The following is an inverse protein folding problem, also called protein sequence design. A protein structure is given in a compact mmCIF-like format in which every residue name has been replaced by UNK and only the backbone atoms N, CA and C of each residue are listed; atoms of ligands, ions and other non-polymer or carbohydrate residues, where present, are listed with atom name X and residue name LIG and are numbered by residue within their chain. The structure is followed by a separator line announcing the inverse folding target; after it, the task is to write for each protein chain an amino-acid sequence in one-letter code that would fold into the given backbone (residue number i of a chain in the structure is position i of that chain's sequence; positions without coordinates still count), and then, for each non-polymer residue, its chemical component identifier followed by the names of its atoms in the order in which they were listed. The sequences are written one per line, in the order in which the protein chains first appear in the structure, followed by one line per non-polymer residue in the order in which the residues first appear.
data_IF_613889521841
#
_entry.id   IF_613889521841
#
_cell.length_a   1.000
_cell.length_b   1.000
_cell.length_c   1.000
_cell.angle_alpha   90.00
_cell.angle_beta   90.00
_cell.angle_gamma   90.00
#
_symmetry.space_group_name_H-M   'P 1'
#
loop_
_entity.id
_entity.type
_entity.pdbx_description
1 polymer ?
#
# COMPACT_ATOMS: atom_id res chain seq x y z
N UNK A 1 -26.98 0.60 -12.47
CA UNK A 1 -26.38 -0.81 -12.73
C UNK A 1 -26.16 -0.19 -13.89
N UNK A 2 -24.04 -0.38 -14.11
CA UNK A 2 -23.35 0.22 -15.12
C UNK A 2 -23.09 -1.52 -15.26
N UNK A 3 -23.07 -1.91 -16.10
CA UNK A 3 -22.17 -3.52 -16.77
C UNK A 3 -21.43 -3.04 -16.82
N UNK A 4 -20.47 -3.91 -16.54
CA UNK A 4 -18.84 -3.51 -16.00
C UNK A 4 -18.55 -4.54 -17.04
N UNK A 5 -18.42 -4.50 -18.14
CA UNK A 5 -18.03 -5.94 -19.44
C UNK A 5 -16.48 -5.66 -19.05
N UNK A 6 -16.51 -7.31 -18.19
CA UNK A 6 -14.92 -7.49 -18.40
C UNK A 6 -14.79 -8.07 -19.11
N UNK A 7 -13.37 -7.29 -19.62
CA UNK A 7 -12.33 -7.70 -20.84
C UNK A 7 -11.59 -8.94 -20.54
N UNK A 8 -12.29 -10.01 -21.25
CA UNK A 8 -11.33 -11.60 -21.58
C UNK A 8 -10.72 -11.44 -22.57
N UNK A 9 -9.26 -11.54 -22.22
CA UNK A 9 -8.36 -12.13 -23.42
C UNK A 9 -7.61 -13.57 -23.05
N UNK A 10 -7.11 -14.65 -24.18
CA UNK A 10 -6.61 -16.05 -24.14
C UNK A 10 -5.18 -15.41 -24.07
N UNK A 11 -4.88 -15.39 -22.54
CA UNK A 11 -3.85 -15.40 -22.02
C UNK A 11 -2.56 -16.74 -22.44
N UNK A 12 -1.27 -16.45 -22.93
CA UNK A 12 -0.70 -17.53 -22.99
C UNK A 12 0.22 -18.16 -21.87
N UNK A 13 -0.48 -19.63 -22.11
CA UNK A 13 0.68 -20.60 -20.45
C UNK A 13 1.61 -21.67 -20.93
N UNK A 14 2.61 -21.02 -20.27
CA UNK A 14 4.10 -21.49 -20.39
C UNK A 14 4.93 -22.05 -19.21
N UNK A 15 5.37 -23.29 -19.66
CA UNK A 15 6.42 -24.26 -18.33
C UNK A 15 7.48 -23.40 -17.71
N UNK A 16 7.67 -23.79 -16.63
CA UNK A 16 8.47 -22.77 -15.61
C UNK A 16 10.04 -23.71 -16.78
N UNK A 17 11.05 -22.71 -16.65
CA UNK A 17 11.90 -23.23 -17.52
C UNK A 17 13.37 -24.07 -16.55
N UNK A 18 13.00 -23.75 -15.52
CA UNK A 18 13.97 -24.48 -14.31
C UNK A 18 13.72 -26.08 -14.46
N UNK A 19 14.87 -26.25 -14.18
CA UNK A 19 15.18 -27.94 -14.20
C UNK A 19 14.53 -28.29 -12.54
N UNK A 20 13.48 -29.37 -13.18
CA UNK A 20 12.90 -29.35 -11.79
C UNK A 20 11.73 -29.16 -11.28
N UNK A 21 11.28 -28.22 -12.10
CA UNK A 21 10.06 -27.67 -11.88
C UNK A 21 9.13 -27.26 -12.98
N UNK A 22 8.25 -28.78 -12.96
CA UNK A 22 6.59 -28.79 -14.18
C UNK A 22 5.46 -27.99 -13.78
N UNK A 23 5.70 -27.33 -13.42
CA UNK A 23 4.30 -26.11 -12.81
C UNK A 23 4.56 -25.19 -14.28
N UNK A 24 2.65 -25.41 -15.01
CA UNK A 24 2.16 -24.53 -16.14
C UNK A 24 2.28 -23.09 -15.15
N UNK A 25 2.38 -21.73 -15.98
CA UNK A 25 1.79 -20.67 -15.29
C UNK A 25 1.65 -19.53 -16.85
N UNK A 26 0.85 -18.40 -15.87
CA UNK A 26 0.69 -17.69 -17.01
C UNK A 26 2.26 -17.27 -17.87
N UNK A 27 2.00 -16.54 -18.95
CA UNK A 27 3.52 -15.80 -20.04
C UNK A 27 3.64 -14.68 -18.66
N UNK A 28 2.87 -13.70 -18.35
CA UNK A 28 3.14 -12.58 -17.65
C UNK A 28 4.00 -12.73 -16.16
N UNK A 29 3.90 -14.16 -15.47
CA UNK A 29 3.71 -14.37 -14.11
C UNK A 29 4.94 -15.12 -14.12
N UNK A 30 5.51 -16.00 -15.21
CA UNK A 30 6.66 -16.38 -15.07
C UNK A 30 7.60 -15.99 -14.24
N UNK A 31 8.04 -14.98 -14.75
CA UNK A 31 8.77 -13.86 -13.57
C UNK A 31 8.87 -13.50 -11.96
N UNK A 32 7.47 -13.65 -12.15
CA UNK A 32 7.25 -13.73 -10.23
C UNK A 32 7.37 -15.15 -9.65
N UNK A 33 6.75 -15.98 -10.58
CA UNK A 33 6.67 -17.52 -10.01
C UNK A 33 8.15 -17.81 -9.48
N UNK A 34 9.32 -18.08 -10.88
CA UNK A 34 10.56 -18.11 -10.43
C UNK A 34 11.41 -16.98 -9.17
N UNK A 35 10.49 -16.27 -8.89
CA UNK A 35 11.67 -15.50 -7.77
C UNK A 35 10.53 -15.93 -6.21
N UNK A 36 9.13 -16.33 -6.78
CA UNK A 36 8.59 -16.72 -5.26
C UNK A 36 8.95 -18.39 -4.76
N UNK A 37 9.00 -18.92 -5.93
CA UNK A 37 9.70 -20.62 -6.11
C UNK A 37 10.60 -20.74 -5.40
N UNK A 38 10.90 -21.89 -4.19
CA UNK A 38 11.63 -22.00 -3.68
C UNK A 38 12.59 -23.71 -3.95
N UNK A 39 13.78 -24.20 -3.93
CA UNK A 39 13.52 -25.86 -4.07
C UNK A 39 13.17 -26.28 -5.20
N UNK A 40 13.50 -27.54 -5.96
CA UNK A 40 12.85 -28.50 -6.92
C UNK A 40 13.55 -27.64 -7.97
N UNK A 41 15.11 -27.20 -8.38
CA UNK A 41 16.08 -26.33 -8.62
C UNK A 41 15.96 -24.51 -8.75
N UNK A 42 14.25 -24.31 -8.36
CA UNK A 42 14.50 -22.91 -7.93
C UNK A 42 15.37 -22.46 -6.59
N UNK A 43 16.56 -21.40 -7.16
CA UNK A 43 17.11 -21.18 -6.28
C UNK A 43 16.59 -20.59 -4.58
N UNK A 44 17.66 -19.35 -4.18
CA UNK A 44 16.74 -18.93 -2.53
C UNK A 44 15.65 -18.09 -3.37
N UNK A 45 14.38 -18.19 -2.62
CA UNK A 45 13.61 -17.04 -2.75
C UNK A 45 14.13 -15.69 -2.87
N UNK A 46 13.54 -14.95 -4.33
CA UNK A 46 14.05 -13.79 -4.64
C UNK A 46 15.17 -13.55 -5.92
N UNK A 47 16.23 -14.76 -5.76
CA UNK A 47 16.74 -15.17 -6.81
C UNK A 47 16.30 -15.75 -7.95
N UNK A 48 16.41 -15.51 -9.16
CA UNK A 48 16.52 -16.54 -10.37
C UNK A 48 17.76 -16.99 -10.53
N UNK A 49 17.74 -18.18 -10.94
CA UNK A 49 18.72 -19.15 -11.21
C UNK A 49 19.78 -19.01 -12.54
N UNK A 50 21.28 -18.99 -12.50
CA UNK A 50 22.11 -18.64 -13.22
C UNK A 50 21.20 -19.65 -14.60
N UNK A 51 21.56 -18.57 -15.54
CA UNK A 51 21.17 -19.73 -17.06
C UNK A 51 19.66 -19.64 -17.31
N UNK A 52 19.12 -19.10 -16.75
CA UNK A 52 17.35 -19.08 -17.27
C UNK A 52 17.11 -17.86 -17.97
N UNK A 53 16.95 -18.17 -19.01
CA UNK A 53 16.03 -16.75 -19.89
C UNK A 53 14.66 -16.45 -20.07
N UNK A 54 13.58 -16.02 -20.07
CA UNK A 54 12.26 -15.35 -20.33
C UNK A 54 11.84 -15.64 -21.59
N UNK A 55 12.66 -15.11 -22.34
CA UNK A 55 12.62 -14.57 -23.90
C UNK A 55 11.89 -15.35 -25.01
N UNK A 56 12.01 -16.82 -24.38
CA UNK A 56 11.92 -17.91 -25.65
C UNK A 56 11.25 -18.86 -24.95
N UNK A 57 10.08 -18.47 -23.88
CA UNK A 57 9.42 -19.48 -23.26
C UNK A 57 8.41 -20.15 -24.22
N UNK A 58 8.28 -21.69 -24.35
CA UNK A 58 7.60 -22.73 -24.89
C UNK A 58 6.24 -22.48 -24.42
N UNK A 59 5.23 -22.62 -25.37
CA UNK A 59 3.78 -22.53 -25.04
C UNK A 59 2.96 -23.71 -24.96
N UNK A 60 2.64 -23.79 -24.08
CA UNK A 60 1.77 -25.24 -23.76
C UNK A 60 -0.03 -25.37 -23.67
N UNK A 61 -0.39 -24.22 -23.57
CA UNK A 61 -1.63 -23.53 -23.59
C UNK A 61 -1.95 -22.59 -23.92
N UNK A 62 -3.42 -22.01 -23.65
CA UNK A 62 -3.91 -20.84 -23.29
C UNK A 62 -4.81 -20.51 -22.50
N UNK A 63 -5.01 -19.69 -21.43
CA UNK A 63 -6.19 -19.78 -20.46
C UNK A 63 -6.76 -18.10 -21.00
N UNK A 64 -7.93 -17.91 -20.40
CA UNK A 64 -8.78 -17.42 -20.47
C UNK A 64 -9.03 -16.38 -19.50
N UNK A 65 -8.22 -15.02 -19.22
CA UNK A 65 -8.19 -14.10 -18.21
C UNK A 65 -9.18 -12.96 -18.37
N UNK A 66 -10.22 -13.19 -17.56
CA UNK A 66 -11.32 -12.36 -17.67
C UNK A 66 -10.57 -10.81 -16.44
N UNK A 67 -10.40 -9.62 -17.13
CA UNK A 67 -9.78 -8.36 -16.42
C UNK A 67 -11.19 -7.55 -16.17
N UNK A 68 -11.10 -7.07 -14.74
CA UNK A 68 -12.17 -6.13 -14.75
C UNK A 68 -11.44 -4.90 -14.32
N UNK A 69 -11.65 -3.82 -15.27
CA UNK A 69 -11.02 -2.61 -15.31
C UNK A 69 -11.92 -1.43 -14.87
N UNK A 70 -11.66 -0.72 -13.74
CA UNK A 70 -12.85 0.12 -13.67
C UNK A 70 -12.48 1.22 -14.45
N UNK A 71 -14.37 1.93 -15.12
CA UNK A 71 -14.51 2.78 -16.05
C UNK A 71 -13.48 4.03 -15.49
N UNK A 72 -13.50 4.62 -14.28
CA UNK A 72 -13.42 5.82 -14.09
C UNK A 72 -12.13 5.00 -12.45
N UNK A 73 -10.89 5.14 -13.11
CA UNK A 73 -9.92 5.73 -11.46
C UNK A 73 -10.52 6.42 -10.89
N UNK A 74 -10.81 6.42 -9.75
CA UNK A 74 -11.05 7.75 -8.67
C UNK A 74 -9.52 8.07 -8.04
N UNK A 75 -9.23 8.71 -8.95
CA UNK A 75 -7.67 9.53 -8.66
C UNK A 75 -7.69 10.98 -7.80
N UNK A 76 -8.18 10.46 -6.47
CA UNK A 76 -8.24 11.72 -5.68
C UNK A 76 -7.17 12.51 -5.68
N UNK A 77 -6.87 13.58 -6.28
CA UNK A 77 -5.76 14.43 -6.53
C UNK A 77 -4.69 14.97 -5.00
N UNK A 78 -5.30 14.41 -4.08
CA UNK A 78 -5.15 15.33 -2.88
C UNK A 78 -3.68 14.35 -2.01
N UNK A 79 -2.89 14.50 -1.64
CA UNK A 79 -1.87 13.90 -0.94
C UNK A 79 -2.10 13.56 0.32
N UNK A 80 -1.97 12.45 0.59
CA UNK A 80 -2.62 11.73 1.85
C UNK A 80 -1.14 11.67 3.03
N UNK A 81 -1.41 11.70 3.82
CA UNK A 81 0.13 11.65 5.04
C UNK A 81 -0.27 10.71 5.67
N UNK A 82 0.89 9.33 5.54
CA UNK A 82 0.94 8.91 6.83
C UNK A 82 1.13 8.94 7.73
N UNK A 83 0.81 8.18 9.04
CA UNK A 83 0.51 8.87 10.42
C UNK A 83 1.66 8.45 11.16
N UNK A 84 2.30 7.05 10.38
CA UNK A 84 3.45 6.47 11.00
C UNK A 84 4.81 7.17 10.66
N UNK A 85 4.62 7.15 9.86
CA UNK A 85 6.12 7.86 9.10
C UNK A 85 6.22 9.28 8.50
N UNK A 86 5.07 9.54 8.59
CA UNK A 86 4.87 11.03 8.18
C UNK A 86 5.15 11.26 6.42
N UNK A 87 5.28 10.40 5.75
CA UNK A 87 5.42 10.37 3.99
C UNK A 87 4.47 10.52 3.54
N UNK A 88 3.76 11.58 2.92
CA UNK A 88 2.89 11.96 1.92
C UNK A 88 2.73 11.06 0.60
N UNK A 89 1.46 10.10 0.02
CA UNK A 89 0.95 9.75 -0.52
C UNK A 89 0.09 10.26 -1.60
N UNK A 90 0.20 10.56 -2.69
CA UNK A 90 -0.76 10.53 -4.24
C UNK A 90 -2.34 9.79 -3.76
N UNK A 91 -3.35 10.44 -3.80
CA UNK A 91 -4.42 9.50 -3.31
C UNK A 91 -4.53 8.42 -2.25
N UNK A 92 -5.78 8.12 -2.33
CA UNK A 92 -6.29 7.05 -1.47
C UNK A 92 -5.28 6.11 -1.29
N UNK A 93 -4.98 5.00 -2.75
CA UNK A 93 -4.41 4.15 -2.76
C UNK A 93 -3.35 3.70 -2.16
N UNK A 94 -2.62 5.05 -2.39
CA UNK A 94 -0.98 5.31 -2.14
C UNK A 94 -0.47 4.46 -0.43
N UNK A 95 -1.22 5.63 0.01
CA UNK A 95 -0.71 4.88 1.70
C UNK A 95 -1.46 3.74 1.98
N UNK A 96 -2.45 3.20 1.50
CA UNK A 96 -3.04 1.80 2.14
C UNK A 96 -1.96 0.77 1.43
N UNK A 97 -1.33 1.01 0.44
CA UNK A 97 -0.15 0.22 -0.67
C UNK A 97 1.03 0.10 0.27
N UNK A 98 1.16 1.65 1.27
CA UNK A 98 2.73 1.94 1.96
C UNK A 98 2.52 1.01 3.15
N UNK A 99 1.21 0.92 3.84
CA UNK A 99 1.29 0.10 4.95
C UNK A 99 0.77 -1.43 4.87
N UNK A 100 0.73 -1.57 3.57
CA UNK A 100 0.75 -3.16 3.47
C UNK A 100 2.21 -3.58 3.34
N UNK A 101 3.08 -3.11 2.57
CA UNK A 101 4.49 -3.30 2.44
C UNK A 101 5.29 -2.72 3.45
N UNK A 102 4.81 -2.03 4.50
CA UNK A 102 5.60 -1.69 5.63
C UNK A 102 5.09 -2.01 7.17
N UNK A 103 3.96 -2.89 7.01
CA UNK A 103 3.44 -3.54 8.02
C UNK A 103 4.40 -4.57 9.09
N UNK A 104 4.23 -4.38 10.15
CA UNK A 104 5.19 -4.09 11.54
C UNK A 104 6.93 -3.91 11.11
N UNK A 105 7.36 -2.90 10.41
CA UNK A 105 8.45 -2.51 10.19
C UNK A 105 8.28 -1.14 10.13
N UNK A 106 9.38 -0.33 10.40
CA UNK A 106 9.53 1.22 10.18
C UNK A 106 8.16 2.10 11.07
N UNK A 107 8.19 1.52 12.15
CA UNK A 107 7.04 2.28 12.95
C UNK A 107 5.58 2.16 13.01
N UNK A 108 5.33 0.94 12.22
CA UNK A 108 4.05 0.91 11.56
C UNK A 108 3.77 -0.62 12.08
N UNK A 109 2.37 -0.87 12.61
CA UNK A 109 1.68 -1.85 13.18
C UNK A 109 1.76 -2.78 12.45
N UNK A 110 1.58 -4.19 12.52
CA UNK A 110 1.19 -5.29 11.86
C UNK A 110 -0.50 -4.91 11.64
N UNK A 111 -1.05 -5.28 10.73
CA UNK A 111 -2.54 -5.18 10.24
C UNK A 111 -2.83 -3.73 10.24
N UNK A 112 -2.08 -2.41 10.15
CA UNK A 112 -2.61 -1.40 9.92
C UNK A 112 -3.22 -1.34 8.68
N UNK A 113 -2.85 -1.66 7.68
CA UNK A 113 -3.70 -1.53 6.30
C UNK A 113 -5.40 -2.09 6.53
N UNK A 114 -5.38 -2.58 7.64
CA UNK A 114 -6.69 -3.71 7.90
C UNK A 114 -7.41 -2.80 8.69
N UNK A 115 -7.20 -1.65 9.27
CA UNK A 115 -7.96 -0.82 10.19
C UNK A 115 -8.22 0.31 10.20
N UNK A 116 -7.30 1.19 9.01
CA UNK A 116 -7.45 2.26 8.63
C UNK A 116 -7.89 2.42 7.38
N UNK A 117 -8.83 2.79 7.10
CA UNK A 117 -9.86 3.58 5.90
C UNK A 117 -8.59 4.42 5.27
N UNK A 118 -8.73 5.13 4.10
CA UNK A 118 -8.22 5.99 3.29
C UNK A 118 -8.43 7.78 3.54
N UNK A 119 -9.68 7.87 4.14
CA UNK A 119 -10.09 8.89 4.68
C UNK A 119 -9.71 9.18 6.06
N UNK A 120 -9.17 8.68 7.02
CA UNK A 120 -8.47 8.38 8.33
C UNK A 120 -7.53 9.27 8.15
N UNK A 121 -6.53 9.19 6.86
CA UNK A 121 -5.46 10.18 6.67
C UNK A 121 -5.92 11.13 6.49
N UNK A 122 -4.76 12.34 7.16
CA UNK A 122 -5.08 13.49 6.63
C UNK A 122 -5.16 13.86 5.35
N UNK A 123 -5.66 14.67 5.11
CA UNK A 123 -5.16 15.11 3.61
C UNK A 123 -4.22 16.45 3.35
N UNK A 124 -3.14 16.67 2.53
CA UNK A 124 -2.08 17.42 2.70
C UNK A 124 -1.98 18.04 1.29
N UNK A 125 -1.33 19.20 1.13
CA UNK A 125 -1.00 19.62 -0.01
C UNK A 125 0.23 19.86 -0.33
N UNK A 126 0.82 19.28 -1.53
CA UNK A 126 2.28 19.27 -1.68
C UNK A 126 2.49 19.86 -2.92
N UNK A 127 3.80 20.24 -2.88
CA UNK A 127 4.88 21.52 -4.40
C UNK A 127 5.13 20.29 -5.21
N UNK A 128 5.62 20.59 -6.05
CA UNK A 128 6.35 20.11 -7.28
C UNK A 128 7.59 19.47 -6.95
N UNK A 129 8.03 19.33 -5.33
CA UNK A 129 9.45 18.71 -4.90
C UNK A 129 8.64 17.74 -3.81
N UNK A 130 6.92 17.23 -3.75
CA UNK A 130 6.54 16.69 -2.51
C UNK A 130 6.43 17.07 -1.13
N UNK A 131 7.31 17.95 -1.26
CA UNK A 131 7.24 18.86 -0.02
C UNK A 131 6.17 19.03 0.38
N UNK A 132 5.05 18.77 2.18
CA UNK A 132 4.15 19.43 2.02
C UNK A 132 3.65 20.87 2.65
N UNK A 133 3.43 21.33 1.96
CA UNK A 133 2.99 23.02 1.97
C UNK A 133 2.11 22.97 2.94
N UNK A 134 0.89 22.32 3.50
CA UNK A 134 -0.25 22.38 3.98
C UNK A 134 -1.15 21.39 4.17
N UNK A 135 -1.86 21.35 5.59
CA UNK A 135 -2.62 20.01 5.91
C UNK A 135 -4.11 20.72 5.41
N UNK A 136 -4.99 20.01 4.53
CA UNK A 136 -6.02 20.40 4.38
C UNK A 136 -6.95 19.58 5.78
N UNK A 137 -7.40 20.90 6.50
CA UNK A 137 -8.80 20.19 7.47
C UNK A 137 -9.73 19.57 6.99
N UNK A 138 -10.11 18.31 7.52
CA UNK A 138 -11.32 17.63 7.62
C UNK A 138 -12.39 18.56 8.87
N UNK A 139 -13.52 18.51 7.88
CA UNK A 139 -14.69 18.96 9.20
C UNK A 139 -14.58 18.23 9.85
N UNK A 140 -15.15 18.50 11.62
CA UNK A 140 -14.76 17.06 12.39
C UNK A 140 -16.00 16.53 12.12
N UNK A 141 -16.36 15.68 12.45
CA UNK A 141 -17.36 14.34 12.15
C UNK A 141 -18.09 14.67 13.34
N UNK A 142 -19.76 14.75 14.05
CA UNK A 142 -19.77 15.59 14.88
C UNK A 142 -20.58 13.79 15.69
N UNK A 143 -19.53 13.71 16.13
CA UNK A 143 -20.14 12.25 17.18
C UNK A 143 -21.22 12.21 17.50
N UNK A 144 -22.25 11.59 18.49
CA UNK A 144 -23.02 12.21 19.83
C UNK A 144 -22.83 12.60 20.80
N UNK A 145 -23.42 13.73 21.28
CA UNK A 145 -22.74 14.17 22.73
C UNK A 145 -23.08 13.23 23.95
N UNK A 146 -21.82 12.89 24.29
CA UNK A 146 -21.28 12.10 25.01
C UNK A 146 -20.00 12.99 26.01
N UNK A 147 -20.03 12.85 27.42
CA UNK A 147 -19.08 13.67 27.85
C UNK A 147 -17.52 12.93 27.65
N UNK A 148 -17.04 12.96 26.94
CA UNK A 148 -15.55 12.57 27.02
C UNK A 148 -15.07 13.69 25.77
N UNK A 149 -13.89 14.15 26.28
CA UNK A 149 -13.17 15.54 25.18
C UNK A 149 -11.87 14.57 24.31
N UNK A 150 -12.99 14.03 23.07
CA UNK A 150 -12.06 13.47 21.89
C UNK A 150 -11.42 14.26 21.70
N UNK A 151 -10.10 14.45 21.70
CA UNK A 151 -9.43 15.23 20.71
C UNK A 151 -9.17 14.39 19.24
N UNK A 152 -9.73 15.58 18.51
CA UNK A 152 -9.71 15.19 16.58
C UNK A 152 -8.03 14.57 16.52
N UNK A 153 -7.92 13.99 16.01
CA UNK A 153 -6.95 13.14 15.55
C UNK A 153 -6.04 14.23 14.71
N UNK A 154 -6.58 15.05 13.66
CA UNK A 154 -6.33 16.00 12.74
C UNK A 154 -5.26 17.15 13.88
N UNK A 155 -5.88 17.48 15.02
CA UNK A 155 -5.28 18.54 15.98
C UNK A 155 -3.76 17.52 16.42
N UNK A 156 -4.08 16.49 16.57
CA UNK A 156 -2.89 15.53 17.13
C UNK A 156 -1.55 15.75 15.79
N UNK A 157 -2.06 15.33 15.02
CA UNK A 157 -0.97 15.84 13.50
C UNK A 157 -0.61 16.82 13.64
N UNK A 158 -1.36 17.95 13.82
CA UNK A 158 -1.08 19.48 13.69
C UNK A 158 0.14 19.73 14.93
N UNK A 159 -0.33 19.50 15.70
CA UNK A 159 0.70 19.28 17.39
C UNK A 159 2.06 18.82 16.56
N UNK A 160 2.19 17.27 16.16
CA UNK A 160 3.65 16.88 16.08
C UNK A 160 4.00 17.47 14.44
N UNK A 161 3.75 17.97 13.64
CA UNK A 161 4.04 18.85 12.89
C UNK A 161 4.86 19.95 13.21
N UNK A 162 3.80 20.57 14.19
CA UNK A 162 4.58 21.56 15.03
C UNK A 162 6.02 21.30 15.71
N UNK A 163 5.90 20.43 16.07
CA UNK A 163 7.29 19.73 17.00
C UNK A 163 8.54 19.48 15.97
N UNK A 164 7.91 19.34 15.10
CA UNK A 164 8.61 18.61 13.62
C UNK A 164 9.47 20.19 13.22
N UNK A 165 8.71 20.85 12.76
CA UNK A 165 8.76 22.42 12.02
C UNK A 165 10.06 23.14 13.26
N UNK A 166 10.21 22.67 14.68
CA UNK A 166 10.74 23.22 15.72
C UNK A 166 12.10 22.63 15.59
N UNK A 167 12.84 21.46 14.81
CA UNK A 167 13.69 20.30 15.04
C UNK A 167 13.36 19.18 16.73
N UNK A 168 12.24 19.17 16.94
CA UNK A 168 11.97 18.42 17.40
C UNK A 168 11.47 17.02 17.72
N UNK A 169 12.08 16.67 16.89
CA UNK A 169 12.26 15.21 16.66
C UNK A 169 11.81 14.42 17.49
N UNK A 170 12.06 14.09 18.53
CA UNK A 170 12.10 13.10 19.80
C UNK A 170 11.23 13.17 20.45
N UNK A 171 10.57 14.74 20.46
CA UNK A 171 8.88 15.24 21.27
C UNK A 171 8.15 14.36 20.25
N UNK A 172 8.07 14.68 18.85
CA UNK A 172 7.22 14.69 17.86
C UNK A 172 7.22 13.08 17.73
N UNK A 173 7.83 12.67 18.02
CA UNK A 173 8.20 10.78 18.30
C UNK A 173 7.13 10.23 19.08
N UNK A 174 7.81 11.08 20.68
CA UNK A 174 7.10 10.75 21.82
C UNK A 174 5.54 11.28 21.95
N UNK A 175 5.13 12.02 20.67
CA UNK A 175 3.56 11.98 20.76
C UNK A 175 2.97 11.55 19.50
N UNK A 176 3.62 11.13 18.72
CA UNK A 176 3.06 10.04 17.78
C UNK A 176 2.29 8.44 18.49
N UNK A 177 3.94 8.31 19.02
CA UNK A 177 3.96 7.28 20.14
C UNK A 177 2.39 7.11 20.85
N UNK A 178 2.55 7.71 21.78
CA UNK A 178 1.16 8.36 22.90
C UNK A 178 -0.02 8.60 22.79
N UNK A 179 -0.26 9.48 21.90
CA UNK A 179 -1.47 9.82 20.98
C UNK A 179 -1.99 9.56 20.16
N UNK A 180 -1.31 8.60 19.65
CA UNK A 180 -2.19 7.38 18.21
C UNK A 180 -1.75 6.08 18.37
N UNK A 181 -0.75 5.30 18.97
CA UNK A 181 -1.26 4.22 19.04
C UNK A 181 -0.85 3.70 20.38
N UNK A 182 -2.16 4.27 21.29
CA UNK A 182 -3.16 4.03 22.11
C UNK A 182 -4.26 3.92 21.83
N UNK A 183 -4.56 2.90 20.83
CA UNK A 183 -6.00 2.32 20.47
C UNK A 183 -6.37 1.22 20.84
N UNK A 184 -5.71 0.82 22.08
CA UNK A 184 -6.33 -1.00 22.16
C UNK A 184 -5.93 -1.06 23.86
N UNK A 185 -7.14 -1.78 24.02
CA UNK A 185 -7.78 -2.27 25.42
C UNK A 185 -7.93 -1.51 26.30
N UNK A 186 -9.74 -1.23 26.49
CA UNK A 186 -10.25 -2.36 27.04
C UNK A 186 -11.69 -2.35 27.19
#
# INVERSE_FOLDING_TARGET
MTDDEGHRNDERTVNCPVDGCEDEVLARGINLHVRRSAGNGHGEQGEVPAGISFDDLETVGSEPVEMNYPEERDTERVARLCPYCGTSFVGKQGVLIHLGQVAGRKNHPEGAADYHRPEDFPRVRVDEEENITAVIEQEPVAGPSGSEVTIPVARVYHYIGKLLSQNRSEEAQRARRYLLQNGEVE
#
